data_IF_326699471662
#
_entry.id   IF_326699471662
#
_cell.length_a   1.000
_cell.length_b   1.000
_cell.length_c   1.000
_cell.angle_alpha   90.00
_cell.angle_beta   90.00
_cell.angle_gamma   90.00
#
_symmetry.space_group_name_H-M   'P 1'
#
loop_
_entity.id
_entity.type
_entity.pdbx_description
1 polymer ?
#
# COMPACT_ATOMS: atom_id res chain seq x y z
N UNK A 1 -38.42 -16.08 4.66
CA UNK A 1 -37.17 -15.47 3.13
C UNK A 1 -37.77 -16.07 2.18
N UNK A 2 -38.16 -15.22 1.03
CA UNK A 2 -38.43 -15.59 -0.50
C UNK A 2 -37.24 -16.24 -1.08
N UNK A 3 -37.75 -17.10 -2.20
CA UNK A 3 -36.49 -17.86 -2.93
C UNK A 3 -35.14 -16.42 -3.45
N UNK A 4 -35.29 -14.77 -3.75
CA UNK A 4 -34.81 -14.08 -4.22
C UNK A 4 -33.70 -13.55 -3.22
N UNK A 5 -34.55 -13.53 -2.02
CA UNK A 5 -33.56 -13.06 -0.71
C UNK A 5 -32.90 -14.39 -0.27
N UNK A 6 -32.78 -15.58 -0.59
CA UNK A 6 -32.29 -16.90 -0.41
C UNK A 6 -30.90 -16.74 -1.22
N UNK A 7 -31.54 -16.36 -2.82
CA UNK A 7 -30.47 -16.18 -3.81
C UNK A 7 -29.29 -15.14 -3.75
N UNK A 8 -29.98 -14.15 -3.23
CA UNK A 8 -29.28 -12.77 -2.54
C UNK A 8 -28.48 -13.09 -1.95
N UNK A 9 -28.55 -13.91 -0.97
CA UNK A 9 -27.54 -14.37 0.16
C UNK A 9 -26.76 -15.29 -0.16
N UNK A 10 -26.73 -16.07 -1.20
CA UNK A 10 -25.42 -16.79 -1.88
C UNK A 10 -24.84 -16.29 -2.18
N UNK A 11 -24.83 -15.19 -2.42
CA UNK A 11 -23.29 -14.25 -2.93
C UNK A 11 -22.10 -14.05 -1.86
N UNK A 12 -22.67 -14.19 -0.52
CA UNK A 12 -21.93 -13.70 0.51
C UNK A 12 -21.53 -14.97 1.08
N UNK A 13 -20.26 -14.62 1.71
CA UNK A 13 -19.63 -15.44 2.33
C UNK A 13 -18.91 -15.20 3.57
N UNK A 14 -17.82 -16.18 4.23
CA UNK A 14 -17.22 -15.03 5.47
C UNK A 14 -16.33 -16.03 5.77
N UNK A 15 -14.83 -15.60 6.33
CA UNK A 15 -13.60 -16.43 6.51
C UNK A 15 -13.50 -15.60 8.03
N UNK A 16 -12.43 -16.80 8.71
CA UNK A 16 -11.60 -16.50 9.89
C UNK A 16 -10.26 -16.90 9.55
N UNK A 17 -9.15 -16.29 9.87
CA UNK A 17 -7.70 -17.03 9.42
C UNK A 17 -7.02 -16.40 10.73
N UNK A 18 -5.86 -17.48 10.74
CA UNK A 18 -4.30 -16.76 11.44
C UNK A 18 -3.51 -16.81 10.89
N UNK A 19 -2.55 -16.03 11.09
CA UNK A 19 -0.82 -15.84 10.13
C UNK A 19 0.01 -15.44 11.24
N UNK A 20 0.25 -16.50 11.93
CA UNK A 20 1.69 -16.30 12.40
C UNK A 20 3.10 -16.10 11.71
N UNK A 21 4.13 -15.13 11.89
CA UNK A 21 5.01 -14.71 10.97
C UNK A 21 5.81 -14.22 11.70
N UNK A 22 6.74 -13.03 10.95
CA UNK A 22 7.82 -12.62 11.42
C UNK A 22 7.72 -10.45 10.58
N UNK A 23 8.01 -10.24 11.21
CA UNK A 23 8.74 -8.75 10.84
C UNK A 23 9.77 -8.72 10.12
N UNK A 24 10.04 -8.42 8.97
CA UNK A 24 11.64 -8.04 7.88
C UNK A 24 12.27 -7.69 8.45
N UNK A 25 13.23 -8.09 8.87
CA UNK A 25 14.36 -6.26 8.98
C UNK A 25 15.05 -6.08 7.47
N UNK A 26 14.46 -5.28 6.97
CA UNK A 26 14.82 -4.57 5.49
C UNK A 26 15.84 -3.66 5.42
N UNK A 27 16.16 -3.13 6.48
CA UNK A 27 17.58 -2.20 6.64
C UNK A 27 18.56 -2.55 7.59
N UNK A 28 19.31 -2.01 7.63
CA UNK A 28 20.96 -2.25 7.90
C UNK A 28 20.86 -1.78 9.53
N UNK A 29 19.66 -0.88 9.95
CA UNK A 29 19.48 -0.33 11.24
C UNK A 29 18.66 -1.55 11.97
N UNK A 30 17.32 -2.12 10.98
CA UNK A 30 16.64 -2.79 11.74
C UNK A 30 17.52 -4.20 12.13
N UNK A 31 18.30 -4.81 11.37
CA UNK A 31 19.33 -6.03 10.77
C UNK A 31 19.75 -5.79 12.35
N UNK A 32 20.25 -4.67 12.87
CA UNK A 32 21.07 -4.46 13.59
C UNK A 32 20.84 -4.29 15.19
N UNK A 33 19.48 -4.06 14.92
CA UNK A 33 19.07 -3.18 16.58
C UNK A 33 17.39 -3.90 17.04
N UNK A 34 17.00 -4.43 15.67
CA UNK A 34 15.83 -5.58 15.98
C UNK A 34 15.91 -6.99 17.09
N UNK A 35 15.50 -7.02 18.10
CA UNK A 35 15.95 -8.04 19.06
C UNK A 35 15.43 -9.44 18.87
N UNK A 36 13.73 -9.03 18.55
CA UNK A 36 12.63 -9.89 18.65
C UNK A 36 11.97 -9.48 17.47
N UNK A 37 11.17 -10.47 16.44
CA UNK A 37 10.82 -10.52 14.93
C UNK A 37 9.74 -10.94 14.78
N UNK A 38 9.14 -12.40 15.77
CA UNK A 38 7.97 -12.61 15.70
C UNK A 38 6.62 -11.96 15.96
N UNK A 39 5.65 -12.04 15.59
CA UNK A 39 4.21 -11.93 15.22
C UNK A 39 3.64 -12.70 14.91
N UNK A 40 2.09 -12.61 14.75
CA UNK A 40 1.02 -13.24 15.04
C UNK A 40 -0.05 -12.40 14.25
N UNK A 41 -1.16 -12.41 13.36
CA UNK A 41 -2.42 -11.83 13.11
C UNK A 41 -3.47 -13.09 13.50
N UNK A 42 -4.78 -11.85 13.25
CA UNK A 42 -6.08 -12.91 13.24
C UNK A 42 -6.68 -11.92 12.38
N UNK A 43 -8.05 -12.78 12.09
CA UNK A 43 -8.49 -11.89 10.99
C UNK A 43 -9.65 -12.53 10.68
N UNK A 44 -10.96 -11.59 10.53
CA UNK A 44 -12.76 -11.81 9.59
C UNK A 44 -12.60 -11.26 9.08
N UNK A 45 -13.29 -11.66 7.56
CA UNK A 45 -14.14 -11.15 6.65
C UNK A 45 -15.37 -11.78 6.31
N UNK A 46 -15.99 -10.62 5.66
CA UNK A 46 -17.50 -10.92 4.72
C UNK A 46 -16.68 -11.19 3.57
N UNK A 47 -17.08 -12.16 2.95
CA UNK A 47 -16.89 -12.52 1.36
C UNK A 47 -17.96 -12.30 0.44
N UNK A 48 -17.33 -11.53 -0.66
CA UNK A 48 -18.96 -11.37 -1.83
C UNK A 48 -18.02 -11.74 -3.54
N UNK A 49 -19.31 -12.92 -3.93
CA UNK A 49 -18.47 -12.71 -5.27
C UNK A 49 -19.95 -12.91 -5.73
N UNK A 50 -19.63 -12.27 -7.08
CA UNK A 50 -20.68 -12.11 -8.44
C UNK A 50 -21.08 -13.72 -9.19
N UNK A 51 -22.33 -13.75 -9.42
CA UNK A 51 -22.79 -15.31 -9.78
C UNK A 51 -22.53 -15.51 -10.99
N UNK A 52 -22.48 -16.50 -12.08
CA UNK A 52 -21.98 -16.50 -13.62
C UNK A 52 -23.99 -16.07 -13.70
N UNK A 53 -24.76 -16.04 -13.22
CA UNK A 53 -25.97 -15.96 -13.71
C UNK A 53 -26.13 -14.16 -13.92
N UNK A 54 -25.23 -13.49 -13.39
CA UNK A 54 -25.58 -12.24 -13.50
C UNK A 54 -25.32 -11.43 -14.67
N UNK A 55 -23.98 -12.21 -15.81
CA UNK A 55 -23.69 -11.92 -16.72
C UNK A 55 -22.85 -10.58 -16.60
N UNK A 56 -22.17 -10.91 -15.53
CA UNK A 56 -20.84 -9.89 -15.32
C UNK A 56 -19.79 -10.26 -16.05
N UNK A 57 -19.44 -8.74 -17.17
CA UNK A 57 -18.47 -8.99 -17.56
C UNK A 57 -17.06 -9.23 -17.51
N UNK A 58 -16.81 -8.10 -16.44
CA UNK A 58 -16.02 -8.10 -15.46
C UNK A 58 -15.41 -9.29 -14.24
N UNK A 59 -16.57 -9.87 -13.87
CA UNK A 59 -16.47 -10.70 -12.82
C UNK A 59 -15.92 -12.07 -13.97
N UNK A 60 -16.74 -11.94 -14.99
CA UNK A 60 -16.65 -13.34 -15.66
C UNK A 60 -14.94 -13.52 -16.59
N UNK A 61 -14.59 -12.05 -16.71
CA UNK A 61 -12.76 -11.76 -17.54
C UNK A 61 -11.82 -12.08 -15.94
N UNK A 62 -12.18 -11.69 -14.40
CA UNK A 62 -11.29 -12.67 -13.58
C UNK A 62 -11.75 -13.99 -13.36
N UNK A 63 -12.69 -14.52 -13.67
CA UNK A 63 -12.75 -15.72 -13.16
C UNK A 63 -13.66 -15.81 -11.94
N UNK A 64 -14.72 -14.91 -11.77
CA UNK A 64 -15.34 -14.45 -10.49
C UNK A 64 -14.93 -14.44 -9.24
N UNK A 65 -13.82 -13.39 -9.26
CA UNK A 65 -13.36 -13.19 -7.77
C UNK A 65 -13.92 -13.01 -6.81
N UNK A 66 -13.71 -13.30 -5.65
CA UNK A 66 -14.00 -12.98 -4.11
C UNK A 66 -13.46 -11.94 -3.66
N UNK A 67 -14.07 -10.77 -3.28
CA UNK A 67 -13.95 -9.55 -2.27
C UNK A 67 -14.19 -9.99 -1.04
N UNK A 68 -13.51 -9.52 -0.23
CA UNK A 68 -13.42 -9.84 1.06
C UNK A 68 -13.47 -8.37 1.61
N UNK A 69 -14.02 -8.13 2.74
CA UNK A 69 -14.18 -6.89 3.57
C UNK A 69 -14.08 -7.47 5.26
N UNK A 70 -12.73 -7.15 5.55
CA UNK A 70 -12.65 -7.44 7.48
C UNK A 70 -11.45 -6.29 7.73
N UNK A 71 -11.44 -7.00 9.00
CA UNK A 71 -10.74 -6.81 10.16
C UNK A 71 -9.87 -7.78 10.78
N UNK A 72 -8.27 -7.22 10.89
CA UNK A 72 -7.72 -8.00 11.80
C UNK A 72 -6.53 -7.08 12.63
N UNK A 73 -6.79 -7.84 13.34
CA UNK A 73 -5.90 -7.47 14.39
C UNK A 73 -4.73 -8.13 14.18
N UNK A 74 -3.20 -7.17 14.39
CA UNK A 74 -1.55 -7.42 14.28
C UNK A 74 -0.92 -7.90 15.77
N UNK A 75 -0.68 -8.83 16.19
CA UNK A 75 -0.26 -8.70 17.55
C UNK A 75 1.35 -8.65 17.35
N UNK A 76 2.09 -7.64 17.65
CA UNK A 76 2.98 -7.74 17.88
C UNK A 76 3.98 -7.27 18.91
N UNK A 77 3.16 -7.88 19.92
CA UNK A 77 3.90 -7.45 21.25
C UNK A 77 4.88 -8.01 21.56
N UNK A 78 5.48 -9.05 20.69
CA UNK A 78 6.65 -10.29 20.89
C UNK A 78 8.03 -8.96 20.13
N UNK A 79 7.58 -8.07 19.02
CA UNK A 79 8.72 -7.54 18.23
C UNK A 79 9.35 -6.47 18.65
N UNK A 80 10.49 -6.23 19.24
CA UNK A 80 11.49 -5.93 20.49
C UNK A 80 12.52 -5.37 19.57
N UNK A 81 13.07 -3.80 20.16
CA UNK A 81 13.79 -3.11 19.20
C UNK A 81 14.75 -2.37 20.37
N UNK A 82 16.26 -2.46 20.29
CA UNK A 82 17.13 -2.07 21.63
C UNK A 82 18.17 -1.74 20.79
N UNK A 83 18.70 -0.75 20.75
CA UNK A 83 20.14 -0.31 20.37
C UNK A 83 21.01 0.38 21.69
N UNK A 84 21.89 -0.29 21.50
CA UNK A 84 23.32 0.07 22.18
C UNK A 84 24.49 1.15 21.92
N UNK A 85 25.00 1.27 22.54
CA UNK A 85 25.92 2.90 22.08
C UNK A 85 26.35 2.02 20.68
N UNK A 86 26.24 3.10 19.97
CA UNK A 86 26.96 2.62 18.63
C UNK A 86 27.68 3.70 17.89
N UNK A 87 28.80 4.08 17.58
CA UNK A 87 29.48 5.29 17.13
C UNK A 87 29.36 5.07 15.80
N UNK A 88 29.27 4.03 15.05
CA UNK A 88 29.25 4.12 13.56
C UNK A 88 27.71 4.37 13.20
N UNK A 89 26.75 4.30 14.46
CA UNK A 89 24.93 4.91 13.99
C UNK A 89 24.97 5.90 14.74
N UNK A 90 26.20 6.73 15.44
CA UNK A 90 26.23 7.95 15.87
C UNK A 90 24.56 8.03 17.14
N UNK A 91 24.56 6.28 17.83
CA UNK A 91 23.68 6.50 18.79
C UNK A 91 24.64 6.87 20.32
N UNK A 92 24.86 7.79 20.45
CA UNK A 92 26.04 7.99 21.80
C UNK A 92 25.13 7.80 23.20
N UNK A 93 24.07 8.48 23.15
CA UNK A 93 23.59 7.72 24.68
C UNK A 93 23.10 6.67 24.46
N UNK A 94 22.80 5.42 25.93
CA UNK A 94 22.58 4.48 26.07
C UNK A 94 20.85 4.72 26.00
N UNK A 95 20.43 3.80 25.84
CA UNK A 95 18.64 3.29 25.87
C UNK A 95 18.34 2.50 27.13
N UNK A 96 18.10 2.76 28.09
CA UNK A 96 17.94 1.70 29.31
C UNK A 96 16.55 0.98 29.39
N UNK A 97 15.97 1.20 28.18
CA UNK A 97 14.53 0.52 28.32
C UNK A 97 14.76 -0.04 26.47
N UNK A 98 13.79 -1.13 26.22
CA UNK A 98 13.50 -2.07 25.06
C UNK A 98 12.13 -1.17 24.28
N UNK A 99 12.36 -0.72 22.91
CA UNK A 99 11.42 -0.34 22.48
C UNK A 99 10.41 -1.79 21.97
N UNK A 100 8.89 -1.16 21.59
CA UNK A 100 8.20 -1.97 21.40
C UNK A 100 7.32 -1.70 20.03
N UNK A 101 7.34 -2.50 19.24
CA UNK A 101 5.88 -2.01 18.01
C UNK A 101 4.68 -2.45 18.57
N UNK A 102 3.90 -1.53 18.19
CA UNK A 102 2.09 -1.26 18.81
C UNK A 102 1.75 -2.42 18.24
N UNK A 103 0.50 -3.14 18.63
CA UNK A 103 -0.39 -3.87 17.47
C UNK A 103 -1.17 -2.84 16.92
N UNK A 104 -1.64 -3.77 15.68
CA UNK A 104 -2.61 -2.76 14.66
C UNK A 104 -3.74 -3.63 14.28
N UNK A 105 -4.87 -3.03 14.80
CA UNK A 105 -6.29 -3.04 13.99
C UNK A 105 -5.94 -2.64 12.92
N UNK A 106 -6.80 -3.32 11.48
CA UNK A 106 -6.58 -2.63 10.37
C UNK A 106 -7.47 -3.02 9.80
N UNK A 107 -8.51 -2.16 9.53
CA UNK A 107 -10.32 -2.59 8.15
C UNK A 107 -8.96 -2.73 7.02
N UNK A 108 -10.01 -3.83 6.02
CA UNK A 108 -8.88 -4.00 4.72
C UNK A 108 -10.09 -4.55 3.83
N UNK A 109 -9.97 -4.61 2.80
CA UNK A 109 -10.46 -4.99 1.39
C UNK A 109 -9.69 -5.65 1.08
N UNK A 110 -10.09 -6.58 0.14
CA UNK A 110 -9.36 -7.78 -0.43
C UNK A 110 -9.62 -8.24 -1.76
N UNK A 111 -8.68 -8.20 -2.63
CA UNK A 111 -9.06 -8.82 -4.39
C UNK A 111 -8.61 -10.18 -4.18
N UNK A 112 -9.67 -11.29 -3.97
CA UNK A 112 -9.41 -12.74 -4.46
C UNK A 112 -9.22 -13.10 -5.66
N UNK A 113 -8.07 -13.70 -6.66
CA UNK A 113 -8.29 -13.94 -7.79
C UNK A 113 -8.04 -15.45 -8.31
N UNK A 114 -9.18 -15.65 -8.62
CA UNK A 114 -8.08 -17.50 -8.82
C UNK A 114 -7.90 -17.49 -10.05
N UNK A 115 -7.03 -18.53 -9.47
CA UNK A 115 -5.97 -19.29 -10.69
C UNK A 115 -6.32 -20.25 -11.29
N UNK A 116 -6.74 -21.42 -10.22
CA UNK A 116 -7.52 -22.97 -10.27
C UNK A 116 -8.37 -22.56 -9.65
N UNK A 117 -9.36 -23.24 -10.01
CA UNK A 117 -11.06 -23.60 -9.40
C UNK A 117 -11.12 -24.92 -10.27
N UNK A 118 -11.63 -26.15 -9.05
CA UNK A 118 -11.67 -27.40 -9.20
C UNK A 118 -12.95 -27.52 -8.16
N UNK A 119 -13.83 -28.79 -8.54
CA UNK A 119 -14.61 -29.24 -7.23
C UNK A 119 -14.35 -29.06 -6.15
N UNK A 120 -13.18 -29.20 -5.63
CA UNK A 120 -12.35 -29.12 -4.26
C UNK A 120 -11.51 -28.62 -3.74
N UNK A 121 -10.71 -27.68 -4.97
CA UNK A 121 -9.49 -26.77 -4.67
C UNK A 121 -9.73 -25.72 -5.37
N UNK A 122 -9.27 -24.88 -4.96
CA UNK A 122 -8.84 -23.86 -5.61
C UNK A 122 -7.52 -22.88 -5.01
N UNK A 123 -7.10 -22.19 -6.47
CA UNK A 123 -5.64 -21.75 -6.15
C UNK A 123 -6.11 -20.05 -6.29
N UNK A 124 -5.66 -19.25 -5.26
CA UNK A 124 -5.54 -17.80 -5.98
C UNK A 124 -4.45 -16.69 -5.28
N UNK A 125 -4.55 -15.87 -5.67
CA UNK A 125 -4.07 -14.78 -5.33
C UNK A 125 -4.74 -13.60 -4.85
N UNK A 126 -4.21 -12.50 -3.92
CA UNK A 126 -5.17 -11.81 -2.84
C UNK A 126 -3.77 -10.44 -3.10
N UNK A 127 -4.58 -9.46 -3.25
CA UNK A 127 -4.10 -7.80 -3.19
C UNK A 127 -5.24 -7.34 -2.23
N UNK A 128 -4.86 -6.92 -0.99
CA UNK A 128 -5.23 -6.34 0.26
C UNK A 128 -4.79 -5.36 0.30
N UNK A 129 -5.85 -4.01 0.20
CA UNK A 129 -5.33 -2.43 1.20
C UNK A 129 -6.23 -2.13 2.18
N UNK A 130 -6.30 -1.01 2.44
CA UNK A 130 -7.08 -0.96 3.92
C UNK A 130 -6.48 0.10 4.82
N UNK A 131 -6.85 0.60 5.71
CA UNK A 131 -6.27 1.51 7.04
C UNK A 131 -6.36 0.71 8.47
N UNK A 132 -4.93 0.81 9.11
CA UNK A 132 -4.22 0.22 9.89
C UNK A 132 -4.82 1.45 11.19
N UNK A 133 -4.66 1.04 12.34
CA UNK A 133 -4.26 1.89 13.91
C UNK A 133 -3.49 0.99 15.02
N UNK A 134 -2.01 1.76 14.85
CA UNK A 134 -1.51 1.37 15.67
C UNK A 134 -1.71 1.88 17.59
N UNK A 135 -1.78 1.05 18.09
CA UNK A 135 -1.71 2.01 19.54
C UNK A 135 -0.49 2.23 20.17
N UNK A 136 0.72 2.37 19.24
CA UNK A 136 1.80 3.08 19.42
C UNK A 136 2.58 3.42 18.74
N UNK A 137 3.43 4.42 18.47
CA UNK A 137 4.54 4.55 17.58
C UNK A 137 5.54 5.40 18.21
N UNK A 138 6.84 5.36 17.34
CA UNK A 138 7.72 6.26 18.32
C UNK A 138 7.35 7.50 19.04
N UNK A 139 8.29 7.47 19.81
CA UNK A 139 8.33 8.55 20.62
C UNK A 139 9.63 8.59 21.32
N UNK A 140 10.26 9.87 21.89
CA UNK A 140 12.03 9.78 22.55
C UNK A 140 11.48 9.47 24.07
N UNK A 141 10.68 9.12 24.85
CA UNK A 141 10.36 8.58 26.24
C UNK A 141 10.67 7.36 26.42
N UNK A 142 9.98 6.51 25.73
CA UNK A 142 9.87 5.28 26.08
C UNK A 142 9.89 4.21 24.58
N UNK A 143 9.97 4.58 23.63
CA UNK A 143 9.90 3.87 22.36
C UNK A 143 10.76 4.47 20.94
N UNK A 144 12.48 4.87 21.59
CA UNK A 144 12.58 5.78 20.92
C UNK A 144 13.53 5.12 19.01
N UNK A 145 13.29 3.49 19.52
CA UNK A 145 14.05 2.32 18.16
C UNK A 145 13.31 2.43 17.69
N UNK A 146 11.32 2.73 17.97
CA UNK A 146 10.74 2.01 16.90
C UNK A 146 10.76 3.00 15.49
N UNK A 147 11.58 2.91 14.52
CA UNK A 147 11.64 3.92 13.23
C UNK A 147 10.72 3.14 12.62
N UNK A 148 10.07 2.34 12.66
CA UNK A 148 8.81 1.55 11.92
C UNK A 148 7.45 2.40 11.82
N UNK A 149 7.37 2.82 13.22
CA UNK A 149 5.92 3.34 12.72
C UNK A 149 5.64 4.72 13.51
N UNK A 150 5.56 5.80 12.96
CA UNK A 150 5.92 7.00 13.19
C UNK A 150 4.24 7.97 13.70
N UNK A 151 3.48 7.53 13.05
CA UNK A 151 1.80 7.91 13.20
C UNK A 151 1.03 6.64 13.86
N UNK A 152 0.18 6.98 14.29
CA UNK A 152 -1.05 6.06 15.07
C UNK A 152 -2.14 5.71 13.71
N UNK A 153 -2.52 6.53 12.50
CA UNK A 153 -2.52 6.30 11.25
C UNK A 153 -1.81 5.45 9.99
N UNK A 154 -2.41 4.25 9.53
CA UNK A 154 -1.15 3.92 8.59
C UNK A 154 -2.33 3.17 7.25
N UNK A 155 -1.45 3.40 6.54
CA UNK A 155 -1.78 2.93 5.06
C UNK A 155 -1.43 1.26 5.11
N UNK A 156 -2.24 0.21 5.04
CA UNK A 156 -2.29 -1.17 4.85
C UNK A 156 -1.96 -1.18 3.06
N UNK A 157 -1.69 -2.59 2.81
CA UNK A 157 -1.03 -3.13 1.97
C UNK A 157 -0.99 -4.60 2.16
N UNK A 158 -1.50 -5.59 1.64
CA UNK A 158 -1.28 -6.83 1.53
C UNK A 158 -1.18 -7.77 -0.06
N UNK A 159 -0.59 -8.81 -0.22
CA UNK A 159 -0.38 -9.83 -1.07
C UNK A 159 -0.37 -11.29 -0.31
N UNK A 160 -1.08 -11.66 -1.45
CA UNK A 160 -0.62 -13.34 -1.30
C UNK A 160 -1.11 -14.52 -1.49
N UNK A 161 -0.79 -15.77 -1.50
CA UNK A 161 -1.41 -16.42 -2.32
C UNK A 161 -1.80 -18.09 -1.65
N UNK A 162 -2.55 -18.92 -1.99
CA UNK A 162 -3.21 -19.01 -0.84
C UNK A 162 -3.92 -20.74 -2.16
N UNK A 163 -4.14 -21.83 -0.74
CA UNK A 163 -4.89 -23.42 -1.45
C UNK A 163 -5.84 -23.37 -0.49
N UNK A 164 -7.19 -23.46 -1.31
CA UNK A 164 -8.37 -23.75 -0.36
C UNK A 164 -8.83 -25.27 -0.94
N UNK A 165 -8.69 -25.89 0.37
CA UNK A 165 -9.48 -27.64 0.15
C UNK A 165 -10.97 -27.13 0.80
N UNK A 166 -12.04 -27.45 -0.47
CA UNK A 166 -13.61 -27.35 0.19
C UNK A 166 -13.76 -29.08 0.43
N UNK A 167 -14.17 -29.83 1.84
CA UNK A 167 -14.59 -30.35 2.64
C UNK A 167 -16.03 -30.66 2.08
N UNK A 168 -16.85 -29.86 2.18
CA UNK A 168 -17.76 -29.29 1.72
C UNK A 168 -18.29 -28.52 0.40
N UNK A 169 -19.30 -28.69 -0.02
CA UNK A 169 -19.22 -27.35 -1.29
C UNK A 169 -19.18 -25.89 -1.24
N UNK A 170 -19.74 -25.32 0.93
CA UNK A 170 -19.56 -24.11 0.78
C UNK A 170 -18.28 -24.08 2.03
N UNK A 171 -17.84 -25.31 2.86
CA UNK A 171 -17.01 -25.11 3.58
C UNK A 171 -15.56 -25.44 3.17
N UNK A 172 -14.52 -24.93 3.18
CA UNK A 172 -13.00 -24.89 2.62
C UNK A 172 -12.07 -24.62 4.42
N UNK A 173 -11.13 -25.32 4.17
CA UNK A 173 -10.19 -25.07 4.69
C UNK A 173 -8.55 -24.02 3.63
N UNK A 174 -8.49 -22.95 4.10
CA UNK A 174 -7.50 -22.23 3.57
C UNK A 174 -6.29 -22.14 3.89
N UNK A 175 -5.02 -22.53 3.02
CA UNK A 175 -3.59 -22.06 3.79
C UNK A 175 -2.83 -21.50 2.67
N UNK A 176 -1.99 -20.58 3.29
CA UNK A 176 -1.32 -19.65 2.03
C UNK A 176 0.00 -18.74 2.95
N UNK A 177 0.45 -18.12 2.14
CA UNK A 177 1.33 -17.34 2.51
C UNK A 177 0.89 -15.92 2.11
N UNK A 178 1.18 -15.05 3.39
CA UNK A 178 1.09 -13.91 3.46
C UNK A 178 1.80 -12.91 3.31
N UNK A 179 2.02 -11.80 2.28
CA UNK A 179 2.79 -10.72 2.91
C UNK A 179 2.31 -9.36 3.13
N UNK A 180 2.18 -8.52 4.13
CA UNK A 180 1.72 -7.31 4.48
C UNK A 180 2.48 -6.34 4.97
N UNK A 181 2.04 -5.06 4.21
CA UNK A 181 2.77 -4.03 4.89
C UNK A 181 2.03 -2.72 5.50
N UNK A 182 2.34 -2.37 6.76
CA UNK A 182 1.97 -0.83 7.25
C UNK A 182 3.18 0.10 6.91
N UNK A 183 2.50 0.97 6.66
CA UNK A 183 3.41 2.38 7.02
C UNK A 183 2.77 3.87 7.05
N UNK A 184 2.72 4.72 7.36
CA UNK A 184 2.43 5.96 7.06
C UNK A 184 2.24 6.67 5.63
N UNK A 185 2.69 5.87 4.65
CA UNK A 185 2.67 6.60 3.22
C UNK A 185 3.44 7.85 3.19
N UNK A 186 4.73 8.03 3.49
CA UNK A 186 5.56 9.57 3.91
C UNK A 186 5.00 10.73 4.52
N UNK A 187 3.70 10.77 5.23
CA UNK A 187 2.98 11.53 5.73
C UNK A 187 3.81 11.81 6.87
N UNK A 188 4.80 11.52 7.43
CA UNK A 188 5.13 11.50 9.16
C UNK A 188 6.41 10.72 9.01
N UNK A 189 7.84 11.00 10.07
CA UNK A 189 8.50 10.57 10.63
C UNK A 189 8.62 9.99 12.03
N UNK A 190 9.22 8.86 11.89
CA UNK A 190 9.70 7.87 11.24
C UNK A 190 8.84 7.25 10.36
N UNK A 191 9.17 6.29 8.94
CA UNK A 191 8.76 5.61 8.10
C UNK A 191 9.27 4.91 7.33
N UNK A 192 9.87 3.60 8.45
CA UNK A 192 10.30 2.65 7.75
C UNK A 192 9.50 1.48 7.11
N UNK A 193 8.31 1.60 7.97
CA UNK A 193 7.07 0.20 7.87
C UNK A 193 7.32 -0.43 8.10
N UNK A 194 6.25 -1.57 8.53
CA UNK A 194 6.03 -2.97 9.06
C UNK A 194 5.79 -3.62 7.99
N UNK A 195 6.98 -4.58 7.64
CA UNK A 195 6.58 -5.39 6.85
C UNK A 195 6.94 -6.83 7.14
N UNK A 196 5.58 -7.71 6.89
CA UNK A 196 5.62 -9.30 7.44
C UNK A 196 5.69 -10.06 7.00
N UNK A 197 6.07 -11.46 6.60
CA UNK A 197 5.84 -12.57 5.83
C UNK A 197 5.06 -13.24 6.96
N UNK A 198 4.31 -14.38 6.51
CA UNK A 198 3.80 -15.19 7.44
C UNK A 198 2.87 -16.60 6.29
N UNK A 199 2.78 -17.33 7.23
CA UNK A 199 2.13 -18.14 6.67
C UNK A 199 0.36 -18.11 7.34
N UNK A 200 -0.69 -18.29 6.39
CA UNK A 200 -2.06 -18.49 6.81
C UNK A 200 -2.75 -19.62 7.14
N UNK A 201 -3.47 -19.56 7.95
CA UNK A 201 -4.40 -20.62 8.30
C UNK A 201 -5.85 -20.57 8.61
N UNK A 202 -6.83 -21.23 7.31
CA UNK A 202 -8.25 -20.07 8.09
C UNK A 202 -9.13 -20.89 7.59
N UNK A 203 -10.87 -21.06 7.81
CA UNK A 203 -12.07 -21.52 7.75
C UNK A 203 -12.39 -20.44 6.48
N UNK A 204 -13.15 -21.42 5.99
CA UNK A 204 -13.83 -20.27 4.65
C UNK A 204 -15.55 -21.00 4.48
N UNK A 205 -16.49 -19.81 4.60
CA UNK A 205 -17.53 -20.27 4.02
C UNK A 205 -17.78 -19.54 2.58
N UNK A 206 -18.09 -20.33 2.10
CA UNK A 206 -18.34 -19.74 0.28
C UNK A 206 -19.70 -20.39 -0.32
N UNK A 207 -21.25 -19.85 -0.24
CA UNK A 207 -21.98 -20.49 -0.10
C UNK A 207 -22.31 -20.42 -2.05
N UNK A 208 -21.37 -19.73 -2.84
CA UNK A 208 -21.27 -19.36 -4.07
C UNK A 208 -20.37 -20.45 -4.85
N UNK A 209 -19.80 -20.99 -4.03
CA UNK A 209 -18.12 -21.54 -4.59
C UNK A 209 -19.06 -22.56 -5.44
N UNK A 210 -20.07 -24.00 -5.36
CA UNK A 210 -20.40 -24.61 -6.13
C UNK A 210 -20.82 -24.29 -7.90
N UNK A 211 -21.54 -23.15 -7.57
CA UNK A 211 -22.05 -22.46 -8.62
C UNK A 211 -21.34 -21.15 -9.78
N UNK A 212 -20.23 -20.89 -9.06
CA UNK A 212 -19.38 -20.64 -9.55
C UNK A 212 -18.46 -21.63 -10.44
N UNK A 213 -18.25 -22.62 -9.76
CA UNK A 213 -17.35 -23.60 -10.39
C UNK A 213 -17.96 -24.37 -11.49
N UNK A 214 -19.24 -24.91 -11.46
CA UNK A 214 -20.25 -25.44 -12.20
C UNK A 214 -20.53 -24.50 -13.66
N UNK A 215 -20.40 -23.09 -13.16
CA UNK A 215 -21.45 -22.18 -14.41
C UNK A 215 -20.47 -21.15 -14.90
N UNK A 216 -18.92 -21.13 -14.23
CA UNK A 216 -18.55 -20.14 -14.66
C UNK A 216 -18.05 -19.91 -16.19
N UNK A 217 -18.13 -20.54 -16.96
CA UNK A 217 -18.01 -20.55 -18.19
C UNK A 217 -19.12 -20.52 -19.23
N UNK A 218 -20.24 -20.34 -18.83
CA UNK A 218 -21.54 -20.40 -19.46
C UNK A 218 -21.81 -18.96 -19.83
N UNK A 219 -21.26 -17.63 -19.56
CA UNK A 219 -21.66 -16.15 -19.83
C UNK A 219 -20.54 -16.39 -20.39
N UNK A 220 -20.25 -15.73 -21.71
CA UNK A 220 -19.10 -15.10 -22.39
C UNK A 220 -19.01 -13.93 -22.05
N UNK A 221 -18.22 -13.06 -21.82
CA UNK A 221 -18.11 -11.36 -21.89
C UNK A 221 -18.22 -11.10 -23.86
N UNK A 222 -18.66 -10.32 -24.46
CA UNK A 222 -18.67 -9.44 -25.39
C UNK A 222 -17.65 -9.18 -25.90
N UNK A 223 -17.28 -8.90 -27.21
CA UNK A 223 -15.53 -8.52 -27.58
C UNK A 223 -15.64 -6.90 -26.81
N UNK A 224 -14.67 -6.65 -26.24
CA UNK A 224 -14.29 -5.33 -25.71
C UNK A 224 -13.84 -4.26 -26.78
N UNK A 225 -14.24 -2.98 -27.14
CA UNK A 225 -13.87 -2.35 -27.79
C UNK A 225 -13.10 -1.45 -27.67
N UNK A 226 -11.40 -1.62 -27.93
CA UNK A 226 -10.81 -0.92 -27.74
C UNK A 226 -10.47 0.59 -27.66
N UNK A 227 -9.69 1.49 -27.12
CA UNK A 227 -9.84 2.86 -27.27
C UNK A 227 -8.61 3.67 -27.44
N UNK A 228 -8.02 4.75 -27.29
CA UNK A 228 -7.20 5.54 -27.06
C UNK A 228 -7.87 6.77 -25.87
N UNK A 229 -7.48 6.69 -24.85
CA UNK A 229 -7.95 8.49 -24.15
C UNK A 229 -7.03 9.05 -23.23
N UNK A 230 -6.82 10.60 -23.24
CA UNK A 230 -6.00 11.16 -23.02
C UNK A 230 -6.53 11.28 -20.91
N UNK A 231 -5.74 11.37 -20.24
CA UNK A 231 -5.82 11.20 -18.90
C UNK A 231 -5.44 12.69 -18.26
N UNK A 232 -6.01 13.14 -17.79
CA UNK A 232 -5.16 14.81 -16.59
C UNK A 232 -5.59 14.28 -15.42
N UNK A 233 -4.03 14.47 -14.54
CA UNK A 233 -4.67 14.69 -12.92
C UNK A 233 -4.38 15.52 -12.50
N UNK A 234 -4.69 15.98 -11.29
CA UNK A 234 -4.03 17.54 -10.03
C UNK A 234 -4.22 16.18 -8.94
N UNK A 235 -3.45 16.83 -8.05
CA UNK A 235 -3.09 15.94 -6.98
C UNK A 235 -2.57 17.02 -5.82
N UNK A 236 -2.80 16.70 -4.58
CA UNK A 236 -1.98 17.25 -3.19
C UNK A 236 -1.86 16.48 -2.35
N UNK A 237 -0.73 16.24 -1.26
CA UNK A 237 -0.07 14.77 -0.76
C UNK A 237 0.40 15.72 0.05
N UNK A 238 0.98 15.30 1.27
CA UNK A 238 1.46 15.31 2.16
C UNK A 238 2.74 14.83 2.50
N UNK A 239 3.86 15.67 2.56
CA UNK A 239 5.17 14.74 2.86
C UNK A 239 5.80 15.52 4.27
N UNK A 240 6.60 14.08 4.88
CA UNK A 240 7.36 14.89 5.91
C UNK A 240 8.83 14.31 5.69
N UNK A 241 9.71 15.25 5.57
CA UNK A 241 11.42 14.85 5.24
C UNK A 241 12.04 14.16 6.44
N UNK A 242 12.89 13.10 5.49
CA UNK A 242 13.61 12.27 6.08
C UNK A 242 15.20 12.55 6.19
N UNK A 243 15.26 13.65 5.54
CA UNK A 243 16.64 14.49 6.33
C UNK A 243 15.86 15.25 7.62
N UNK A 244 14.94 15.70 7.57
CA UNK A 244 15.05 16.78 9.11
C UNK A 244 15.26 15.36 10.32
N UNK A 245 14.46 13.68 9.94
CA UNK A 245 14.96 12.77 10.85
C UNK A 245 15.79 12.03 11.29
N UNK A 246 16.43 12.23 9.92
CA UNK A 246 17.87 12.00 10.28
C UNK A 246 19.01 13.14 11.02
N UNK A 247 18.74 14.08 10.66
CA UNK A 247 19.29 14.85 11.38
C UNK A 247 19.15 15.15 13.00
N UNK A 248 17.82 15.05 12.98
CA UNK A 248 17.24 15.06 14.40
C UNK A 248 17.71 13.71 15.69
N UNK A 249 17.75 12.48 15.11
CA UNK A 249 18.09 11.33 15.07
C UNK A 249 19.87 10.66 15.24
N UNK A 250 20.51 11.30 14.02
CA UNK A 250 22.24 10.81 14.48
C UNK A 250 23.31 12.01 14.09
N UNK A 251 22.54 12.97 14.21
CA UNK A 251 23.54 14.26 13.55
C UNK A 251 23.71 15.34 14.43
N UNK A 252 22.14 15.63 15.46
CA UNK A 252 21.96 16.22 16.52
C UNK A 252 22.76 16.34 17.74
N UNK A 253 23.47 17.66 18.46
CA UNK A 253 24.06 17.14 19.93
C UNK A 253 22.94 16.80 20.88
N UNK A 254 23.46 15.67 21.52
CA UNK A 254 22.30 15.36 22.72
C UNK A 254 21.57 16.97 23.63
N UNK A 255 22.39 17.71 23.39
CA UNK A 255 22.26 18.91 24.40
C UNK A 255 20.87 20.03 23.66
N UNK A 256 20.59 19.42 22.03
CA UNK A 256 20.17 20.49 21.34
C UNK A 256 18.43 19.96 21.73
N UNK A 257 17.95 20.79 21.45
CA UNK A 257 16.11 20.50 21.16
C UNK A 257 15.92 19.76 19.97
N UNK A 258 16.48 19.78 19.06
CA UNK A 258 16.57 19.52 17.88
C UNK A 258 17.05 17.32 18.04
N UNK A 259 17.12 16.99 19.35
CA UNK A 259 18.13 15.85 19.52
C UNK A 259 16.62 14.65 19.63
N UNK A 260 16.29 13.57 18.90
CA UNK A 260 15.82 12.88 19.24
C UNK A 260 14.30 13.17 18.96
N UNK A 261 13.82 14.70 18.04
CA UNK A 261 12.60 14.92 18.68
C UNK A 261 11.35 14.43 18.06
N UNK A 262 9.93 14.30 18.45
CA UNK A 262 9.09 13.98 18.59
C UNK A 262 7.93 14.20 17.45
N UNK A 263 8.50 15.46 16.71
CA UNK A 263 7.28 16.11 16.10
C UNK A 263 8.51 16.52 14.53
N UNK A 264 8.04 16.30 13.58
CA UNK A 264 8.23 16.63 12.30
C UNK A 264 7.61 17.63 11.19
N UNK A 265 8.52 18.19 10.59
CA UNK A 265 7.34 19.19 9.73
C UNK A 265 6.72 18.38 8.71
N UNK A 266 5.46 18.61 8.40
CA UNK A 266 4.94 18.00 7.16
C UNK A 266 4.19 19.04 6.30
N UNK A 267 5.00 18.91 5.12
CA UNK A 267 4.91 20.10 3.70
C UNK A 267 3.33 19.19 2.75
N UNK A 268 3.35 20.18 2.13
CA UNK A 268 1.94 20.29 1.36
C UNK A 268 2.70 19.84 0.13
N UNK A 269 2.62 18.84 -0.93
CA UNK A 269 3.20 18.87 -2.14
C UNK A 269 1.98 18.54 -3.42
N UNK A 270 2.09 19.48 -4.33
CA UNK A 270 1.06 19.57 -5.50
C UNK A 270 1.65 18.19 -6.78
N UNK A 271 1.00 17.98 -7.42
CA UNK A 271 1.17 17.32 -8.88
C UNK A 271 0.59 16.92 -9.90
N UNK A 272 0.32 17.45 -11.03
CA UNK A 272 -0.29 17.06 -11.97
C UNK A 272 0.00 16.09 -12.81
N UNK A 273 -0.94 15.18 -13.80
CA UNK A 273 -0.58 14.57 -14.61
C UNK A 273 -0.83 14.56 -16.90
N UNK A 274 -0.55 14.22 -17.20
CA UNK A 274 -1.09 14.10 -18.53
C UNK A 274 -0.33 13.10 -19.33
N UNK A 275 -1.74 11.82 -19.38
CA UNK A 275 -0.85 10.50 -19.98
C UNK A 275 -1.86 10.36 -21.39
N UNK A 276 -1.33 9.50 -22.39
CA UNK A 276 -1.78 9.04 -23.30
C UNK A 276 -1.97 7.72 -22.87
N UNK A 277 -3.11 7.30 -22.98
CA UNK A 277 -3.64 5.77 -22.39
C UNK A 277 -4.46 5.04 -23.54
N UNK A 278 -4.05 3.32 -23.80
CA UNK A 278 -4.45 2.39 -24.59
C UNK A 278 -5.30 1.64 -23.78
N UNK A 279 -6.57 1.73 -24.02
CA UNK A 279 -7.50 1.09 -22.97
C UNK A 279 -7.52 -0.40 -24.32
N UNK A 280 -7.02 -1.64 -24.27
CA UNK A 280 -6.61 -2.62 -25.27
C UNK A 280 -7.26 -3.83 -24.96
N UNK A 281 -7.91 -3.75 -23.48
CA UNK A 281 -8.92 -5.05 -22.38
C UNK A 281 -10.35 -4.67 -21.62
N UNK A 282 -10.91 -4.54 -21.50
CA UNK A 282 -11.55 -4.48 -20.57
C UNK A 282 -10.90 -3.79 -19.11
N UNK A 283 -10.36 -4.92 -18.87
CA UNK A 283 -9.47 -5.24 -17.27
C UNK A 283 -8.07 -4.21 -17.38
N UNK A 284 -7.70 -3.66 -18.52
CA UNK A 284 -6.19 -3.50 -18.85
C UNK A 284 -6.25 -2.47 -20.12
N UNK A 285 -5.43 -1.42 -19.35
CA UNK A 285 -4.89 0.20 -20.51
C UNK A 285 -3.00 0.19 -19.60
N UNK A 286 -2.31 0.62 -20.78
CA UNK A 286 -1.44 0.92 -20.88
C UNK A 286 -1.02 2.50 -21.15
N UNK A 287 -0.04 2.75 -20.94
CA UNK A 287 0.20 4.08 -21.64
C UNK A 287 1.62 5.35 -21.20
N UNK A 288 1.52 5.97 -21.72
CA UNK A 288 3.29 7.01 -21.36
C UNK A 288 2.19 8.28 -20.75
N UNK A 289 2.90 8.90 -19.60
CA UNK A 289 2.88 10.26 -19.68
C UNK A 289 4.05 11.04 -18.93
N UNK A 290 3.55 12.26 -18.83
CA UNK A 290 4.53 13.57 -18.19
C UNK A 290 3.40 13.99 -16.74
N UNK A 291 4.51 13.94 -15.74
CA UNK A 291 4.31 13.55 -14.40
C UNK A 291 5.21 15.25 -14.26
N UNK A 292 4.38 16.31 -13.48
CA UNK A 292 4.99 17.62 -12.88
C UNK A 292 4.93 17.58 -11.27
N UNK A 293 5.47 17.86 -10.34
CA UNK A 293 5.93 17.73 -9.25
C UNK A 293 6.38 18.97 -8.83
N UNK A 294 5.24 19.72 -7.60
CA UNK A 294 5.96 21.06 -7.17
C UNK A 294 5.83 20.47 -5.30
N UNK A 295 7.24 21.41 -4.69
CA UNK A 295 7.19 21.17 -3.24
C UNK A 295 7.83 22.27 -2.52
N UNK A 296 7.09 22.81 -1.47
CA UNK A 296 8.07 23.72 -1.10
C UNK A 296 9.33 24.05 -0.02
N UNK A 297 8.99 21.70 0.45
CA UNK A 297 9.72 21.69 1.31
C UNK A 297 11.58 22.00 0.34
N UNK A 298 11.73 22.35 -0.59
CA UNK A 298 13.30 21.92 -1.29
C UNK A 298 13.75 23.37 -0.51
N UNK A 299 13.02 24.49 -0.05
CA UNK A 299 13.57 25.75 0.64
C UNK A 299 14.25 24.99 2.43
N UNK A 300 13.15 24.05 2.46
CA UNK A 300 13.91 23.76 3.62
C UNK A 300 15.43 22.63 3.98
N UNK A 301 14.89 21.80 2.64
CA UNK A 301 16.40 21.50 2.16
C UNK A 301 17.61 21.68 2.44
N UNK A 302 17.00 22.96 1.44
CA UNK A 302 18.39 23.98 0.78
C UNK A 302 18.76 24.96 2.35
N UNK A 303 18.30 25.40 3.33
CA UNK A 303 18.54 25.58 4.63
C UNK A 303 19.35 24.13 5.79
N UNK A 304 18.60 23.18 5.96
CA UNK A 304 19.08 21.72 6.39
C UNK A 304 20.99 22.26 5.98
N UNK A 305 20.72 22.21 4.60
CA UNK A 305 21.98 21.63 3.94
C UNK A 305 23.24 22.74 3.99
N UNK A 306 22.80 23.70 4.52
CA UNK A 306 23.89 25.08 4.29
C UNK A 306 25.23 25.31 5.76
N UNK A 307 25.16 24.01 6.15
CA UNK A 307 26.43 23.45 7.28
C UNK A 307 26.82 22.00 7.19
N UNK A 308 26.30 21.97 5.32
CA UNK A 308 27.18 20.68 5.07
C UNK A 308 27.39 20.99 3.52
N UNK A 309 27.27 20.12 2.94
CA UNK A 309 28.01 19.64 1.20
C UNK A 309 26.14 20.55 0.38
N UNK A 310 26.40 21.78 0.36
CA UNK A 310 25.29 21.97 -0.45
C UNK A 310 24.99 21.57 -2.01
N UNK A 311 23.93 21.32 -2.63
CA UNK A 311 23.65 21.06 -4.03
C UNK A 311 23.82 22.56 -4.87
N UNK A 312 24.80 22.56 -5.70
CA UNK A 312 24.98 23.28 -6.95
C UNK A 312 23.44 24.45 -7.56
N UNK A 313 22.55 23.46 -7.20
CA UNK A 313 20.88 24.12 -7.83
C UNK A 313 19.53 23.49 -7.07
N UNK A 314 18.68 24.25 -6.55
CA UNK A 314 17.68 23.93 -5.66
C UNK A 314 16.41 24.17 -6.29
N UNK A 315 15.32 23.06 -7.05
CA UNK A 315 14.46 23.88 -7.29
C UNK A 315 12.94 23.29 -6.60
N UNK A 316 12.15 23.89 -6.42
CA UNK A 316 10.30 23.50 -6.33
C UNK A 316 9.46 22.68 -7.17
N UNK A 317 10.01 22.76 -8.07
CA UNK A 317 9.51 21.86 -9.54
C UNK A 317 10.67 20.42 -10.10
N UNK A 318 9.54 19.84 -9.80
CA UNK A 318 10.49 18.43 -10.94
C UNK A 318 9.57 17.94 -12.16
N UNK A 319 10.20 17.26 -12.95
CA UNK A 319 9.44 16.89 -14.25
C UNK A 319 9.86 15.63 -14.58
N UNK A 320 9.32 14.37 -14.67
CA UNK A 320 9.46 13.21 -15.03
C UNK A 320 8.68 12.59 -16.25
N UNK A 321 8.94 11.28 -16.97
CA UNK A 321 8.28 10.85 -17.54
C UNK A 321 7.80 9.25 -17.25
N UNK A 322 6.62 8.75 -18.03
CA UNK A 322 6.35 7.59 -16.58
C UNK A 322 5.90 6.53 -17.60
N UNK A 323 6.05 5.50 -17.32
CA UNK A 323 5.35 4.40 -18.07
C UNK A 323 4.01 3.86 -17.16
N UNK A 324 2.88 3.76 -17.71
CA UNK A 324 1.88 3.54 -16.78
C UNK A 324 0.77 2.78 -17.30
N UNK A 325 0.79 1.67 -16.30
CA UNK A 325 -0.29 0.24 -16.32
C UNK A 325 -2.25 0.67 -15.46
N UNK A 326 -2.85 0.65 -16.00
CA UNK A 326 -4.27 0.33 -14.87
C UNK A 326 -5.00 -0.99 -15.17
N UNK A 327 -5.20 -0.74 -14.12
CA UNK A 327 -6.15 -2.68 -14.30
C UNK A 327 -7.76 -1.87 -13.57
N UNK A 328 -9.07 -2.19 -14.39
CA UNK A 328 -10.36 -1.92 -14.23
C UNK A 328 -11.06 -3.14 -13.65
N UNK A 329 -11.35 -2.74 -12.39
CA UNK A 329 -12.87 -3.99 -12.30
C UNK A 329 -14.08 -2.29 -11.72
N UNK A 330 -15.25 -2.43 -12.86
CA UNK A 330 -16.39 -1.85 -12.88
C UNK A 330 -15.56 -0.59 -13.05
N UNK A 331 -16.04 0.39 -11.66
CA UNK A 331 -16.02 1.92 -11.40
C UNK A 331 -14.26 1.87 -10.77
N UNK A 332 -13.71 0.89 -10.12
CA UNK A 332 -12.79 0.82 -9.55
C UNK A 332 -11.70 0.68 -10.78
N UNK A 333 -10.33 1.41 -10.13
CA UNK A 333 -8.81 0.98 -10.81
C UNK A 333 -7.93 0.62 -9.63
N UNK A 334 -6.51 -0.05 -10.37
CA UNK A 334 -5.62 0.28 -9.58
C UNK A 334 -4.85 0.67 -10.39
N UNK A 335 -4.07 1.86 -10.37
CA UNK A 335 -3.09 2.66 -11.49
C UNK A 335 -1.34 2.64 -10.76
N UNK A 336 -0.58 2.27 -11.74
CA UNK A 336 0.28 1.75 -11.25
C UNK A 336 1.48 2.43 -12.28
N UNK A 337 2.68 3.64 -12.21
CA UNK A 337 3.47 4.04 -12.86
C UNK A 337 4.65 3.80 -12.71
N UNK A 338 6.13 3.73 -13.40
CA UNK A 338 7.26 3.90 -12.89
C UNK A 338 7.71 4.89 -13.91
N UNK A 339 8.60 5.88 -13.45
CA UNK A 339 9.01 7.22 -14.04
C UNK A 339 10.20 7.32 -13.98
N UNK A 340 11.07 8.25 -15.09
CA UNK A 340 12.15 8.65 -14.91
C UNK A 340 11.95 10.03 -14.56
N UNK A 341 13.06 10.81 -13.79
CA UNK A 341 13.14 12.29 -13.62
C UNK A 341 14.00 12.80 -14.97
N UNK A 342 13.00 14.01 -15.75
CA UNK A 342 13.66 14.95 -16.45
C UNK A 342 14.61 16.22 -15.93
N UNK A 343 14.00 16.58 -14.84
CA UNK A 343 14.25 17.53 -14.00
C UNK A 343 14.06 17.64 -12.54
N UNK A 344 14.87 17.83 -11.95
CA UNK A 344 14.96 17.68 -10.57
C UNK A 344 16.14 18.29 -9.61
N UNK A 345 16.00 18.80 -8.89
CA UNK A 345 17.20 19.49 -7.61
C UNK A 345 16.06 19.96 -6.56
N UNK A 346 16.60 19.04 -5.60
CA UNK A 346 15.99 18.94 -4.45
C UNK A 346 16.75 18.78 -3.08
N UNK A 347 18.30 19.26 -3.62
CA UNK A 347 19.65 18.97 -2.82
C UNK A 347 20.57 18.19 -3.08
N UNK A 348 21.55 18.24 -2.23
CA UNK A 348 23.00 17.57 -2.54
C UNK A 348 22.67 15.88 -2.47
N UNK A 349 21.74 15.47 -1.07
CA UNK A 349 21.65 13.68 -0.96
C UNK A 349 20.24 13.35 -1.60
N UNK A 350 19.45 13.35 -2.07
CA UNK A 350 18.25 13.10 -3.32
C UNK A 350 18.42 11.75 -3.55
N UNK A 351 19.89 12.26 -4.67
CA UNK A 351 20.52 11.18 -5.74
C UNK A 351 20.95 9.44 -4.46
N UNK A 352 21.00 9.62 -3.33
CA UNK A 352 21.36 9.05 -2.41
C UNK A 352 20.22 8.24 -1.98
N UNK A 353 19.21 8.82 -1.11
CA UNK A 353 17.86 8.65 -0.88
C UNK A 353 16.78 7.94 -1.94
N UNK A 354 16.71 8.95 -2.73
CA UNK A 354 15.78 9.24 -3.68
C UNK A 354 16.58 9.31 -5.16
N UNK A 355 16.07 7.55 -6.03
CA UNK A 355 16.81 7.32 -7.26
C UNK A 355 16.38 8.36 -8.40
N UNK A 356 17.02 8.21 -9.27
CA UNK A 356 16.57 9.31 -10.51
C UNK A 356 15.10 8.42 -11.23
N UNK A 357 14.72 7.32 -10.82
CA UNK A 357 13.58 6.69 -10.93
C UNK A 357 12.45 6.74 -9.55
N UNK A 358 10.81 7.13 -10.20
CA UNK A 358 9.91 7.08 -9.45
C UNK A 358 8.84 6.24 -9.25
N UNK A 359 7.95 5.36 -8.65
CA UNK A 359 6.87 4.69 -8.66
C UNK A 359 5.53 5.50 -7.87
N UNK A 360 4.86 4.97 -8.70
CA UNK A 360 3.51 5.64 -7.74
C UNK A 360 2.55 4.52 -8.33
N UNK A 361 1.99 4.46 -7.33
CA UNK A 361 0.55 3.36 -7.00
C UNK A 361 -0.85 3.80 -6.54
N UNK A 362 -1.75 3.97 -7.00
CA UNK A 362 -2.66 4.46 -6.92
C UNK A 362 -4.45 3.25 -6.72
N UNK A 363 -5.27 3.92 -6.28
CA UNK A 363 -6.94 3.42 -5.95
C UNK A 363 -7.53 4.78 -6.78
N UNK A 364 -8.26 4.39 -7.66
CA UNK A 364 -9.04 5.35 -8.11
C UNK A 364 -10.78 4.94 -7.96
N UNK A 365 -11.76 5.30 -7.68
CA UNK A 365 -12.91 5.51 -8.23
C UNK A 365 -13.42 6.14 -9.33
N UNK A 366 -14.48 5.95 -10.44
CA UNK A 366 -14.47 6.55 -11.30
C UNK A 366 -16.26 6.64 -11.31
N UNK A 367 -16.82 8.19 -11.17
CA UNK A 367 -18.29 8.57 -11.13
C UNK A 367 -18.46 8.69 -12.73
N UNK A 368 -18.86 7.73 -12.96
CA UNK A 368 -19.95 7.51 -14.63
C UNK A 368 -20.59 8.81 -14.59
N UNK A 369 -21.86 9.50 -13.67
CA UNK A 369 -22.77 10.51 -13.80
C UNK A 369 -21.89 11.42 -13.49
N UNK A 370 -21.12 11.88 -13.26
CA UNK A 370 -19.97 13.12 -13.62
C UNK A 370 -19.38 13.38 -14.21
N UNK A 371 -19.67 12.75 -15.52
CA UNK A 371 -18.74 13.31 -16.67
C UNK A 371 -17.39 12.25 -16.63
N UNK A 372 -17.04 10.91 -15.76
CA UNK A 372 -16.01 10.26 -15.88
C UNK A 372 -15.39 10.95 -15.07
N UNK A 373 -15.48 11.79 -13.93
CA UNK A 373 -14.47 12.45 -13.31
C UNK A 373 -13.88 10.80 -12.34
N UNK A 374 -12.70 11.08 -11.67
CA UNK A 374 -12.22 10.13 -10.69
C UNK A 374 -11.57 10.85 -9.71
N UNK A 375 -11.82 10.40 -8.81
CA UNK A 375 -11.26 10.14 -7.19
C UNK A 375 -10.40 9.07 -7.07
N UNK A 376 -8.98 9.83 -6.86
CA UNK A 376 -7.81 8.51 -6.43
C UNK A 376 -6.94 8.75 -5.15
N UNK A 377 -6.68 7.66 -4.65
CA UNK A 377 -5.77 7.95 -3.40
C UNK A 377 -4.31 7.25 -3.79
N UNK A 378 -2.90 7.63 -4.11
CA UNK A 378 -1.62 7.59 -4.47
C UNK A 378 -0.77 7.55 -3.12
N UNK A 379 0.12 6.35 -3.32
CA UNK A 379 1.43 6.58 -3.11
C UNK A 379 2.54 6.74 -3.85
N UNK A 380 3.03 8.05 -3.53
CA UNK A 380 4.44 7.99 -4.59
C UNK A 380 5.95 7.50 -4.13
N UNK A 381 6.74 7.06 -4.25
CA UNK A 381 7.92 5.98 -3.76
C UNK A 381 8.74 6.48 -4.66
N UNK A 382 10.19 5.96 -4.09
CA UNK A 382 11.45 5.66 -4.32
C UNK A 382 11.90 4.41 -3.93
N UNK A 383 12.24 3.53 -4.30
CA UNK A 383 12.53 2.47 -4.51
C UNK A 383 11.70 1.21 -3.35
N UNK A 384 10.80 1.64 -3.55
CA UNK A 384 9.48 1.02 -2.55
C UNK A 384 9.99 2.52 -1.49
N UNK A 385 10.37 2.96 -1.16
CA UNK A 385 10.10 3.79 -0.04
C UNK A 385 9.23 5.00 -0.28
N UNK A 386 8.03 5.35 0.78
CA UNK A 386 7.03 6.26 0.30
C UNK A 386 7.89 7.01 0.86
N UNK A 387 7.57 7.96 -0.41
CA UNK A 387 8.29 9.57 -0.63
C UNK A 387 6.89 10.70 0.34
N UNK A 388 5.51 10.23 -0.70
CA UNK A 388 4.24 10.79 -0.27
C UNK A 388 2.95 10.33 -0.61
N UNK A 389 2.18 10.76 0.15
CA UNK A 389 0.98 10.08 -0.23
C UNK A 389 -0.02 11.52 -0.20
N UNK A 390 -0.98 11.20 -1.91
CA UNK A 390 -1.68 12.49 -2.37
C UNK A 390 -3.02 11.68 -2.52
N UNK A 391 -4.04 12.84 -2.56
CA UNK A 391 -5.47 13.04 -3.18
C UNK A 391 -5.15 13.10 -4.57
N UNK A 392 -5.95 12.25 -5.18
CA UNK A 392 -6.10 12.91 -6.79
C UNK A 392 -7.18 12.88 -7.37
N UNK A 393 -7.65 14.17 -8.02
CA UNK A 393 -8.84 13.92 -8.92
C UNK A 393 -8.32 13.62 -10.71
N UNK A 394 -8.93 12.90 -11.26
CA UNK A 394 -8.44 12.99 -12.83
C UNK A 394 -9.77 12.43 -13.92
N UNK A 395 -9.85 13.09 -14.49
CA UNK A 395 -10.62 13.31 -15.94
C UNK A 395 -9.81 12.54 -16.90
N UNK A 396 -10.60 11.03 -17.37
CA UNK A 396 -10.24 10.75 -18.61
C UNK A 396 -11.29 10.90 -19.76
N UNK A 397 -10.07 11.22 -20.51
CA UNK A 397 -10.61 12.19 -22.14
C UNK A 397 -10.92 11.26 -23.26
N UNK A 398 -11.81 10.16 -23.63
CA UNK A 398 -11.75 9.24 -24.38
C UNK A 398 -11.46 10.08 -26.53
N UNK A 399 -10.35 9.81 -27.24
CA UNK A 399 -10.41 9.98 -28.03
C UNK A 399 -11.32 9.20 -29.59
#
# INVERSE_FOLDING_TARGET
>A
MSAAERDSLRRFGAEVYATPGTVLAIDEYQKKFMVKEGTASFGAALNYSALPKDSDAFAADYGYPTFSFGLRYSDHHRVRMHREKDSEWRTYEPVDYVSRLGDVITAYATFNRPLLRTRRWEIDYMLSMGVGYSHKKYNNRDDIDNLLIGSRWLVYFGAGAHVTYHIMPEWGVRAGIDYYHHSNGGMNMPNKGVNVLGASLGLVYTPYYKEVTEHARDYRPGAFQRYWYLNFSAAAGIKALNEEFQLSQFYSSTDSPDYCKNHFHRYVTWSAQADLMYRYARRWASGVGVDVFYGTYTDDVKEMEKNWKQADKYSRWSVGIAAKHEVFYHQWSIAMSIGYYLYRHQGFKPEALEQPYYERVGIYYTFSRLGNIRLGFNVKAHRTRADYTEMCISVPVRL
#
